data_IF_397160605403
#
_entry.id   IF_397160605403
#
_cell.length_a   1.000
_cell.length_b   1.000
_cell.length_c   1.000
_cell.angle_alpha   90.00
_cell.angle_beta   90.00
_cell.angle_gamma   90.00
#
_symmetry.space_group_name_H-M   'P 1'
#
loop_
_entity.id
_entity.type
_entity.pdbx_description
1 polymer ?
#
# COMPACT_ATOMS: atom_id res chain seq x y z
N UNK A 1 -10.84 35.62 39.58
CA UNK A 1 -9.97 34.58 38.98
C UNK A 1 -10.19 33.89 38.09
N UNK A 2 -8.48 33.86 37.32
CA UNK A 2 -8.57 33.42 35.72
C UNK A 2 -8.08 32.19 35.82
N UNK A 3 -9.10 31.44 34.88
CA UNK A 3 -8.61 29.73 34.74
C UNK A 3 -7.96 29.49 33.13
N UNK A 4 -6.91 30.06 33.74
CA UNK A 4 -5.92 29.21 32.77
C UNK A 4 -5.93 28.10 31.77
N UNK A 5 -6.65 28.31 30.87
CA UNK A 5 -6.60 26.70 30.08
C UNK A 5 -5.63 26.21 29.48
N UNK A 6 -5.16 24.86 30.07
CA UNK A 6 -4.27 24.35 29.94
C UNK A 6 -4.43 24.33 28.55
N UNK A 7 -3.24 24.52 27.79
CA UNK A 7 -2.42 24.71 26.53
C UNK A 7 -2.18 23.46 25.95
N UNK A 8 -2.60 22.80 24.99
CA UNK A 8 -2.06 21.84 24.63
C UNK A 8 -1.38 21.46 23.89
N UNK A 9 0.05 20.77 24.37
CA UNK A 9 0.81 20.84 23.45
C UNK A 9 0.38 20.04 22.15
N UNK A 10 1.07 20.10 21.24
CA UNK A 10 0.29 19.79 19.73
C UNK A 10 1.70 18.88 19.53
N UNK A 11 1.59 17.42 20.44
CA UNK A 11 2.40 16.35 19.93
C UNK A 11 2.30 16.10 18.54
N UNK A 12 3.81 16.19 17.83
CA UNK A 12 4.21 16.20 16.32
C UNK A 12 4.20 14.82 16.05
N UNK A 13 2.95 14.31 15.77
CA UNK A 13 2.83 13.11 15.36
C UNK A 13 3.17 12.74 14.04
N UNK A 14 4.17 11.49 14.30
CA UNK A 14 4.60 11.13 12.99
C UNK A 14 3.54 10.53 11.86
N UNK A 15 3.80 10.85 10.64
CA UNK A 15 3.15 10.81 9.05
C UNK A 15 3.72 9.57 9.21
N UNK A 16 2.82 8.51 8.99
CA UNK A 16 3.20 7.13 8.63
C UNK A 16 2.98 6.70 7.25
N UNK A 17 3.97 6.07 6.35
CA UNK A 17 3.47 5.68 4.85
C UNK A 17 2.19 4.13 5.18
N UNK A 18 1.31 4.18 5.28
CA UNK A 18 1.05 3.14 5.46
C UNK A 18 0.72 1.64 4.76
N UNK A 19 1.46 1.96 3.72
CA UNK A 19 1.20 1.14 2.71
C UNK A 19 2.48 0.42 3.46
N UNK A 20 3.63 1.11 3.12
CA UNK A 20 5.10 0.65 3.68
C UNK A 20 5.15 0.12 4.97
N UNK A 21 4.50 0.51 5.75
CA UNK A 21 4.53 -0.05 6.85
C UNK A 21 3.64 -1.36 7.19
N UNK A 22 2.32 -1.42 6.19
CA UNK A 22 2.03 -2.88 5.94
C UNK A 22 3.12 -3.51 5.27
N UNK A 23 3.81 -3.59 4.13
CA UNK A 23 4.58 -4.16 3.67
C UNK A 23 5.73 -4.96 4.34
N UNK A 24 6.27 -3.69 5.41
CA UNK A 24 7.36 -3.96 6.65
C UNK A 24 6.77 -5.06 7.54
N UNK A 25 5.45 -4.82 7.90
CA UNK A 25 4.77 -5.79 8.75
C UNK A 25 4.74 -7.90 8.13
N UNK A 26 4.93 -7.84 6.95
CA UNK A 26 4.80 -9.14 6.33
C UNK A 26 6.18 -9.52 6.46
N UNK A 27 6.26 -11.47 6.33
CA UNK A 27 7.41 -12.03 6.29
C UNK A 27 8.53 -11.83 5.36
N UNK A 28 9.41 -11.42 4.76
CA UNK A 28 10.39 -11.45 4.14
C UNK A 28 10.30 -12.33 2.81
N UNK A 29 9.97 -13.27 2.52
CA UNK A 29 9.61 -13.87 1.80
C UNK A 29 8.07 -13.66 0.89
N UNK A 30 7.22 -13.38 1.93
CA UNK A 30 6.05 -13.46 1.36
C UNK A 30 5.95 -11.36 0.33
N UNK A 31 7.00 -10.83 0.95
CA UNK A 31 7.19 -8.77 0.77
C UNK A 31 8.10 -9.44 -0.69
N UNK A 32 9.00 -10.26 -0.38
CA UNK A 32 9.93 -10.48 -2.17
C UNK A 32 9.12 -10.97 -2.97
N UNK A 33 8.35 -11.88 -2.49
CA UNK A 33 7.22 -12.32 -3.72
C UNK A 33 5.98 -11.16 -4.36
N UNK A 34 5.35 -10.48 -3.54
CA UNK A 34 4.90 -9.88 -3.52
C UNK A 34 5.01 -8.71 -4.70
N UNK A 35 6.46 -8.14 -4.65
CA UNK A 35 7.10 -7.18 -5.10
C UNK A 35 7.54 -7.80 -6.42
N UNK A 36 7.90 -9.13 -6.70
CA UNK A 36 8.16 -9.73 -7.93
C UNK A 36 7.02 -9.80 -8.66
N UNK A 37 5.41 -10.16 -8.36
CA UNK A 37 4.56 -10.15 -8.84
C UNK A 37 4.08 -8.47 -9.28
N UNK A 38 4.09 -7.73 -8.64
CA UNK A 38 3.68 -6.16 -8.51
C UNK A 38 4.69 -5.72 -9.37
N UNK A 39 6.14 -6.29 -9.48
CA UNK A 39 6.90 -5.59 -11.00
C UNK A 39 6.54 -6.43 -12.41
N UNK A 40 5.84 -7.55 -12.54
CA UNK A 40 5.58 -8.61 -13.55
C UNK A 40 4.35 -8.06 -14.03
N UNK A 41 3.40 -7.27 -13.15
CA UNK A 41 2.13 -6.69 -13.56
C UNK A 41 2.33 -5.28 -13.88
N UNK A 42 3.54 -4.35 -13.38
CA UNK A 42 3.92 -3.14 -13.78
C UNK A 42 4.17 -3.21 -15.29
N UNK A 43 5.14 -4.50 -15.69
CA UNK A 43 5.68 -4.82 -16.90
C UNK A 43 4.62 -4.63 -17.88
N UNK A 44 3.83 -5.51 -17.78
CA UNK A 44 2.83 -6.18 -18.60
C UNK A 44 0.89 -5.23 -18.76
N UNK A 45 1.03 -4.20 -17.55
CA UNK A 45 0.18 -3.26 -17.67
C UNK A 45 0.22 -1.98 -17.90
N UNK A 46 1.56 -1.25 -17.40
CA UNK A 46 1.84 -0.77 -17.00
C UNK A 46 3.47 -0.20 -17.71
N UNK A 47 3.79 -0.53 -18.74
CA UNK A 47 5.11 -0.92 -19.59
C UNK A 47 6.09 0.78 -19.47
N UNK A 48 5.38 1.69 -19.49
CA UNK A 48 5.66 3.10 -19.59
C UNK A 48 6.02 4.05 -18.04
N UNK A 49 5.85 2.96 -17.42
CA UNK A 49 5.43 3.77 -15.77
C UNK A 49 4.37 4.62 -15.87
N UNK A 50 3.39 4.17 -16.05
CA UNK A 50 2.24 5.30 -15.64
C UNK A 50 1.52 4.69 -14.41
N UNK A 51 1.90 5.75 -13.20
CA UNK A 51 1.77 5.37 -11.97
C UNK A 51 0.26 5.34 -11.97
N UNK A 52 -0.88 5.92 -12.46
CA UNK A 52 -1.99 5.97 -12.48
C UNK A 52 -2.39 4.94 -12.85
N UNK A 53 -1.91 3.93 -13.85
CA UNK A 53 -2.44 2.74 -14.19
C UNK A 53 -2.02 1.77 -12.89
N UNK A 54 -1.07 2.10 -12.53
CA UNK A 54 -0.24 0.96 -11.37
C UNK A 54 -1.51 1.19 -10.17
N UNK A 55 -1.59 2.27 -9.82
CA UNK A 55 -2.99 2.99 -8.86
C UNK A 55 -4.15 2.63 -8.95
N UNK A 56 -5.01 2.33 -10.60
CA UNK A 56 -6.24 2.11 -10.19
C UNK A 56 -6.38 0.34 -10.25
N UNK A 57 -4.95 -0.30 -10.45
CA UNK A 57 -4.82 -1.73 -10.27
C UNK A 57 -5.02 -2.18 -8.76
N UNK A 58 -4.01 -1.34 -7.92
CA UNK A 58 -4.09 -1.56 -6.84
C UNK A 58 -5.67 -1.27 -5.92
N UNK A 59 -6.10 0.19 -6.29
CA UNK A 59 -7.50 0.16 -6.09
C UNK A 59 -8.20 -0.93 -6.63
N UNK A 60 -8.50 -1.56 -7.38
CA UNK A 60 -9.30 -2.88 -8.30
C UNK A 60 -8.83 -3.86 -7.22
N UNK A 61 -7.49 -4.21 -6.95
CA UNK A 61 -7.30 -5.34 -5.89
C UNK A 61 -7.93 -5.41 -4.59
N UNK A 62 -8.07 -3.92 -4.48
CA UNK A 62 -8.29 -3.16 -2.64
C UNK A 62 -10.00 -3.50 -2.84
N UNK A 63 -10.71 -3.47 -3.44
CA UNK A 63 -11.98 -3.04 -4.48
C UNK A 63 -12.63 -4.32 -4.21
N UNK A 64 -12.44 -4.98 -5.66
CA UNK A 64 -12.66 -6.53 -5.23
C UNK A 64 -12.44 -7.29 -4.86
N UNK A 65 -12.83 -8.10 -3.50
CA UNK A 65 -13.47 -9.07 -3.10
C UNK A 65 -13.09 -10.16 -3.81
N UNK A 66 -11.44 -10.53 -3.59
CA UNK A 66 -10.80 -11.89 -4.55
C UNK A 66 -12.34 -12.99 -4.15
N UNK A 67 -12.37 -13.26 -5.40
CA UNK A 67 -14.24 -14.14 -5.47
C UNK A 67 -13.46 -15.57 -5.58
N UNK A 68 -12.73 -15.77 -4.52
CA UNK A 68 -11.37 -17.11 -4.37
C UNK A 68 -12.52 -17.36 -3.05
N UNK A 69 -12.35 -18.56 -2.92
CA UNK A 69 -12.95 -19.37 -2.07
C UNK A 69 -12.49 -19.70 -0.83
N UNK A 70 -11.33 -18.65 -0.63
CA UNK A 70 -10.84 -18.37 0.85
C UNK A 70 -10.49 -16.49 1.11
N UNK A 71 -11.77 -16.55 1.62
CA UNK A 71 -11.85 -14.69 1.83
C UNK A 71 -10.98 -14.10 2.35
N UNK A 72 -10.42 -14.50 3.69
CA UNK A 72 -9.47 -13.67 4.52
C UNK A 72 -7.93 -14.09 3.86
N UNK A 73 -7.56 -15.17 3.63
CA UNK A 73 -6.20 -15.04 3.15
C UNK A 73 -5.55 -14.31 1.98
N UNK A 74 -6.53 -14.38 1.14
CA UNK A 74 -6.62 -13.62 -0.12
C UNK A 74 -6.58 -11.87 -0.04
N UNK A 75 -7.04 -11.65 0.83
CA UNK A 75 -7.59 -9.68 1.20
C UNK A 75 -5.69 -9.94 1.76
N UNK A 76 -5.27 -10.52 2.59
CA UNK A 76 -3.85 -9.83 2.98
C UNK A 76 -3.43 -9.78 1.74
N UNK A 77 -2.91 -10.86 1.18
CA UNK A 77 -2.37 -10.53 -0.45
C UNK A 77 -2.78 -9.78 -0.78
N UNK A 78 -3.80 -9.27 -1.01
CA UNK A 78 -4.67 -8.79 -2.34
C UNK A 78 -3.73 -7.29 -1.81
N UNK A 79 -4.17 -6.88 -0.21
CA UNK A 79 -3.55 -5.56 0.58
C UNK A 79 -2.11 -5.50 0.25
N UNK A 80 -1.39 -6.28 0.64
CA UNK A 80 0.17 -6.47 -0.24
C UNK A 80 0.49 -6.36 -1.60
N UNK A 81 0.05 -6.85 -2.01
CA UNK A 81 -0.17 -6.67 -3.38
C UNK A 81 -0.23 -5.01 -4.28
N UNK A 82 -1.10 -4.81 -3.75
CA UNK A 82 -1.72 -3.31 -3.52
C UNK A 82 -0.88 -2.25 -3.54
N UNK A 83 -0.23 -2.20 -1.76
CA UNK A 83 0.56 -1.43 -1.41
C UNK A 83 2.46 -1.91 -1.92
N UNK A 84 2.40 -3.37 -2.83
CA UNK A 84 3.98 -3.37 -3.74
C UNK A 84 3.70 -2.33 -4.83
N UNK A 85 2.63 -2.41 -5.24
CA UNK A 85 1.60 -1.61 -6.74
C UNK A 85 1.57 0.10 -6.64
N UNK A 86 1.71 0.33 -5.52
CA UNK A 86 1.79 1.90 -5.38
C UNK A 86 2.46 2.12 -4.53
N UNK A 87 3.68 1.29 -4.02
CA UNK A 87 5.12 1.74 -4.12
C UNK A 87 6.15 2.06 -5.13
N UNK A 88 5.87 1.05 -6.34
CA UNK A 88 6.70 1.13 -7.68
C UNK A 88 5.76 2.47 -8.37
N UNK A 89 4.42 2.81 -8.55
CA UNK A 89 3.94 4.09 -8.91
C UNK A 89 5.14 5.04 -8.22
N UNK A 90 5.17 5.70 -6.64
CA UNK A 90 5.52 6.36 -6.13
C UNK A 90 7.18 6.65 -6.73
N UNK A 91 7.72 5.27 -6.64
CA UNK A 91 9.09 5.51 -7.11
C UNK A 91 9.31 5.80 -8.83
N UNK A 92 7.93 5.39 -9.55
CA UNK A 92 8.07 6.07 -11.24
C UNK A 92 7.90 7.44 -11.22
N UNK A 93 7.50 8.39 -10.74
CA UNK A 93 6.87 9.37 -10.38
C UNK A 93 8.02 10.52 -10.07
N UNK A 94 9.20 9.95 -9.66
CA UNK A 94 10.16 10.63 -8.85
C UNK A 94 11.72 10.74 -10.32
#
# INVERSE_FOLDING_TARGET
MDRARPRTDIQTGEVVDFDEALLASLPAELREELRAEAIMLADAFAPKGRAHELEAMADALTRGEARSAEPQMDRRRARGLAAALRAIARSSEG
#
